data_IF_583324609380
#
_entry.id   IF_583324609380
#
_cell.length_a   1.000
_cell.length_b   1.000
_cell.length_c   1.000
_cell.angle_alpha   90.00
_cell.angle_beta   90.00
_cell.angle_gamma   90.00
#
_symmetry.space_group_name_H-M   'P 1'
#
loop_
_entity.id
_entity.type
_entity.pdbx_description
1 polymer ?
#
# COMPACT_ATOMS: atom_id res chain seq x y z
N UNK A 1 8.16 57.67 8.22
CA UNK A 1 7.81 56.50 9.20
C UNK A 1 7.75 55.45 7.78
N UNK A 2 8.20 54.31 7.37
CA UNK A 2 8.51 53.50 6.28
C UNK A 2 7.53 52.71 7.40
N UNK A 3 6.38 52.43 6.76
CA UNK A 3 5.43 50.95 6.98
C UNK A 3 6.15 49.70 7.04
N UNK A 4 6.35 49.21 8.42
CA UNK A 4 6.50 47.98 7.82
C UNK A 4 5.83 47.02 7.07
N UNK A 5 6.84 46.25 6.17
CA UNK A 5 5.89 45.36 5.80
C UNK A 5 4.83 44.06 6.45
N UNK A 6 3.56 44.40 6.29
CA UNK A 6 2.55 43.38 7.07
C UNK A 6 2.66 42.56 6.57
N UNK A 7 3.23 41.38 7.67
CA UNK A 7 3.48 40.49 8.13
C UNK A 7 1.78 39.69 7.73
N UNK A 8 1.95 39.07 6.50
CA UNK A 8 0.90 38.07 5.75
C UNK A 8 0.19 37.29 7.24
N UNK A 9 -0.60 37.26 8.13
CA UNK A 9 -1.24 36.76 8.94
C UNK A 9 -1.30 35.45 8.31
N UNK A 10 -0.78 34.78 7.89
CA UNK A 10 -1.03 33.68 7.04
C UNK A 10 -1.83 32.51 7.16
N UNK A 11 -3.05 33.02 7.20
CA UNK A 11 -4.09 31.49 7.73
C UNK A 11 -3.50 30.32 6.79
N UNK A 12 -4.65 29.10 7.95
CA UNK A 12 -4.24 27.77 7.37
C UNK A 12 -5.04 27.60 6.43
N UNK A 13 -4.23 27.00 5.02
CA UNK A 13 -5.48 27.04 3.92
C UNK A 13 -4.67 25.54 2.99
N UNK A 14 -5.47 24.76 2.14
CA UNK A 14 -4.93 23.73 1.98
C UNK A 14 -5.68 23.54 0.45
N UNK A 15 -4.67 23.55 -0.75
CA UNK A 15 -5.46 22.87 -1.84
C UNK A 15 -5.30 21.18 -2.51
N UNK A 16 -6.33 20.96 -2.96
CA UNK A 16 -5.83 19.26 -3.10
C UNK A 16 -7.37 18.89 -4.26
N UNK A 17 -6.32 18.85 -5.48
CA UNK A 17 -7.68 18.28 -6.68
C UNK A 17 -7.70 17.04 -6.68
N UNK A 18 -8.83 16.64 -7.01
CA UNK A 18 -9.70 15.50 -7.82
C UNK A 18 -8.29 14.60 -8.57
N UNK A 19 -8.10 13.20 -8.01
CA UNK A 19 -6.55 12.51 -8.20
C UNK A 19 -6.98 10.56 -8.34
N UNK A 20 -6.29 10.08 -9.43
CA UNK A 20 -5.84 8.92 -9.61
C UNK A 20 -4.81 8.52 -8.41
N UNK A 21 -5.64 7.63 -7.39
CA UNK A 21 -4.57 7.46 -6.59
C UNK A 21 -3.45 5.91 -7.19
N UNK A 22 -2.12 6.06 -6.93
CA UNK A 22 -1.24 5.00 -6.91
C UNK A 22 -0.36 4.99 -5.74
N UNK A 23 -0.53 3.36 -5.67
CA UNK A 23 -0.28 2.58 -4.12
C UNK A 23 -0.67 3.78 -3.13
N UNK A 24 -2.11 3.69 -3.15
CA UNK A 24 -2.88 4.10 -2.46
C UNK A 24 -2.43 6.00 -1.51
N UNK A 25 -1.48 6.61 -2.10
CA UNK A 25 -0.65 7.79 -1.81
C UNK A 25 -1.68 9.38 -2.86
N UNK A 26 -1.98 9.99 -1.66
CA UNK A 26 -2.32 10.98 -2.37
C UNK A 26 -1.68 12.09 -2.13
N UNK A 27 -1.43 13.08 -3.04
CA UNK A 27 -1.25 14.44 -3.38
C UNK A 27 -1.78 15.67 -2.75
N UNK A 28 -1.12 16.11 -2.14
CA UNK A 28 -1.35 17.96 -1.79
C UNK A 28 -1.05 18.72 -2.55
N UNK A 29 -1.57 19.38 -2.98
CA UNK A 29 -0.76 20.49 -4.15
C UNK A 29 -0.16 22.04 -3.24
N UNK A 30 -0.67 22.29 -2.47
CA UNK A 30 -0.32 23.49 -1.31
C UNK A 30 -1.03 22.85 0.14
N UNK A 31 -0.14 23.18 1.03
CA UNK A 31 -0.59 23.82 2.16
C UNK A 31 0.21 24.49 2.89
N UNK A 32 -0.19 25.38 3.48
CA UNK A 32 -0.11 26.45 4.47
C UNK A 32 -0.44 26.30 6.07
N UNK A 33 0.70 26.28 7.02
CA UNK A 33 0.13 25.81 7.96
C UNK A 33 1.00 27.23 9.06
N UNK A 34 0.42 27.74 9.39
CA UNK A 34 0.94 29.07 10.50
C UNK A 34 2.26 28.48 11.72
N UNK A 35 1.82 27.50 12.57
CA UNK A 35 2.28 27.13 13.70
C UNK A 35 3.07 25.61 13.30
N UNK A 36 2.83 25.30 12.03
CA UNK A 36 3.33 23.85 11.85
C UNK A 36 2.49 22.52 12.44
N UNK A 37 2.40 21.43 11.52
CA UNK A 37 1.61 20.56 12.43
C UNK A 37 1.30 18.85 11.33
N UNK A 38 -0.23 19.12 10.93
CA UNK A 38 -0.34 17.95 9.91
C UNK A 38 -1.19 17.90 8.82
N UNK A 39 -1.68 17.24 7.81
CA UNK A 39 -2.87 16.90 7.14
C UNK A 39 -3.28 15.12 7.44
N UNK A 40 -4.74 15.46 7.82
CA UNK A 40 -5.47 14.57 7.83
C UNK A 40 -6.45 13.68 6.81
N UNK A 41 -6.50 13.17 6.10
CA UNK A 41 -7.13 12.70 4.95
C UNK A 41 -8.22 11.96 5.80
N UNK A 42 -9.28 11.97 5.35
CA UNK A 42 -10.53 11.36 6.09
C UNK A 42 -11.30 10.88 4.71
N UNK A 43 -11.88 9.97 5.23
CA UNK A 43 -13.35 9.76 3.42
C UNK A 43 -14.72 10.66 4.00
N UNK A 44 -15.11 11.13 2.81
CA UNK A 44 -16.46 11.85 3.01
C UNK A 44 -15.93 13.45 2.85
N UNK A 45 -16.97 13.88 3.64
CA UNK A 45 -17.03 15.06 4.30
C UNK A 45 -16.65 15.50 5.64
N UNK A 46 -15.43 15.87 6.41
CA UNK A 46 -14.93 16.02 7.57
C UNK A 46 -16.25 16.85 8.38
N UNK A 47 -16.82 17.57 8.25
CA UNK A 47 -17.95 18.45 9.09
C UNK A 47 -19.31 18.08 8.88
N UNK A 48 -19.64 16.62 7.90
CA UNK A 48 -20.89 16.58 7.78
C UNK A 48 -20.83 15.14 8.08
N UNK A 49 -20.08 14.09 8.24
CA UNK A 49 -19.79 12.62 8.65
C UNK A 49 -19.15 12.17 10.20
N UNK A 50 -19.15 13.41 10.73
CA UNK A 50 -18.74 13.32 12.91
C UNK A 50 -17.77 13.02 12.51
N UNK A 51 -16.64 13.68 11.90
CA UNK A 51 -15.12 13.47 12.21
C UNK A 51 -14.67 12.20 11.89
N UNK A 52 -15.16 11.23 11.11
CA UNK A 52 -14.58 9.94 10.49
C UNK A 52 -13.10 10.04 10.88
N UNK A 53 -12.43 8.47 11.08
CA UNK A 53 -11.13 7.97 11.17
C UNK A 53 -10.66 8.09 10.28
N UNK A 54 -9.26 8.37 10.66
CA UNK A 54 -8.16 8.67 9.44
C UNK A 54 -8.33 7.96 8.35
N UNK A 55 -8.43 7.92 7.48
CA UNK A 55 -7.78 7.27 6.63
C UNK A 55 -6.13 7.30 6.24
N UNK A 56 -5.76 8.48 6.46
CA UNK A 56 -3.90 8.82 6.61
C UNK A 56 -4.10 10.12 7.14
N UNK A 57 -2.54 10.18 7.53
CA UNK A 57 -1.66 11.30 8.37
C UNK A 57 -0.29 11.71 7.63
N UNK A 58 -0.23 12.53 7.54
CA UNK A 58 1.15 13.33 7.10
C UNK A 58 2.29 13.31 7.88
N UNK A 59 3.50 13.25 7.56
CA UNK A 59 4.36 13.50 7.91
C UNK A 59 4.16 14.75 9.20
N UNK A 60 4.93 15.29 10.21
CA UNK A 60 4.93 16.46 10.57
C UNK A 60 5.31 17.66 9.50
N UNK A 61 4.71 18.71 9.65
CA UNK A 61 5.50 19.72 8.45
C UNK A 61 5.38 20.73 9.47
N UNK A 62 6.62 21.88 9.48
CA UNK A 62 7.16 22.77 9.85
C UNK A 62 5.75 24.26 9.53
N UNK A 63 6.35 25.28 10.16
CA UNK A 63 5.31 26.18 10.05
C UNK A 63 6.01 26.64 8.57
N UNK A 64 4.83 27.47 7.86
CA UNK A 64 5.13 27.60 6.33
C UNK A 64 4.09 27.21 5.17
N UNK A 65 4.69 27.74 4.29
CA UNK A 65 3.87 26.87 3.23
C UNK A 65 4.42 25.51 2.31
N UNK A 66 4.02 24.61 2.23
CA UNK A 66 4.52 23.13 1.48
C UNK A 66 3.60 22.56 0.16
N UNK A 67 4.49 22.43 -0.52
CA UNK A 67 3.94 21.83 -1.77
C UNK A 67 4.00 20.68 -2.17
N UNK A 68 3.11 19.57 -3.26
CA UNK A 68 3.38 18.32 -3.66
C UNK A 68 3.29 17.44 -2.02
N UNK A 69 2.27 17.69 -1.27
CA UNK A 69 2.65 16.74 -0.24
C UNK A 69 1.91 15.33 -0.21
N UNK A 70 2.87 14.30 -0.08
CA UNK A 70 2.03 13.08 -0.02
C UNK A 70 1.66 12.41 1.20
N UNK A 71 0.68 12.01 1.48
CA UNK A 71 0.21 11.61 2.21
C UNK A 71 -0.06 9.65 2.12
N UNK A 72 -0.08 8.67 3.13
CA UNK A 72 -0.18 7.40 2.53
C UNK A 72 -1.28 7.15 3.20
N UNK A 73 -1.93 6.48 2.75
CA UNK A 73 -4.01 6.04 3.36
C UNK A 73 -3.45 4.97 3.80
N UNK A 74 -3.84 4.41 5.45
CA UNK A 74 -3.61 3.29 5.43
C UNK A 74 -3.92 1.89 4.61
N UNK A 75 -3.74 0.67 5.15
CA UNK A 75 -4.15 -0.34 4.24
C UNK A 75 -5.45 -0.79 4.54
N UNK A 76 -6.74 -1.03 3.59
CA UNK A 76 -7.93 -1.79 3.80
C UNK A 76 -8.57 -0.67 3.87
N UNK A 77 -7.95 0.64 4.22
CA UNK A 77 -9.03 1.58 4.30
C UNK A 77 -10.03 2.31 3.53
N UNK A 78 -9.12 2.01 2.02
CA UNK A 78 -9.84 2.13 0.43
C UNK A 78 -9.34 1.53 -0.17
N UNK A 79 -10.42 0.42 -1.05
CA UNK A 79 -10.54 -0.71 -1.92
C UNK A 79 -9.84 -0.03 -3.07
N UNK A 80 -9.15 -1.41 -3.92
CA UNK A 80 -8.50 -1.21 -5.25
C UNK A 80 -9.64 -0.95 -6.15
N UNK A 81 -9.53 -0.05 -7.06
CA UNK A 81 -11.03 -0.05 -8.24
C UNK A 81 -11.46 1.18 -7.68
N UNK A 82 -12.16 0.95 -6.24
CA UNK A 82 -12.90 1.79 -5.29
C UNK A 82 -12.67 3.72 -6.14
N UNK A 83 -13.56 4.58 -6.65
CA UNK A 83 -13.79 5.94 -6.19
C UNK A 83 -14.35 6.20 -5.40
N UNK A 84 -14.32 7.40 -4.65
CA UNK A 84 -14.67 7.81 -3.56
C UNK A 84 -14.76 8.93 -3.27
N UNK A 85 -14.84 10.13 -2.27
CA UNK A 85 -14.46 11.30 -1.93
C UNK A 85 -13.70 11.68 -0.76
N UNK A 86 -12.51 12.12 -0.56
CA UNK A 86 -12.01 12.50 0.75
C UNK A 86 -11.92 13.98 1.27
N UNK A 87 -11.85 14.22 2.76
CA UNK A 87 -11.09 15.51 2.83
C UNK A 87 -10.04 15.74 3.44
N UNK A 88 -9.22 16.35 3.25
CA UNK A 88 -7.67 17.15 3.75
C UNK A 88 -8.41 17.96 4.93
N UNK A 89 -7.90 18.00 6.16
CA UNK A 89 -8.01 19.01 7.12
C UNK A 89 -6.47 18.79 8.06
N UNK A 90 -6.36 20.11 7.64
CA UNK A 90 -5.17 20.63 9.16
C UNK A 90 -5.60 20.90 10.43
N UNK A 91 -4.03 19.93 10.91
CA UNK A 91 -4.16 20.19 12.19
C UNK A 91 -2.78 20.68 13.10
N UNK A 92 -3.09 21.64 13.80
CA UNK A 92 -2.06 21.96 14.63
C UNK A 92 -1.30 20.72 15.67
N UNK A 93 -0.09 21.14 15.61
CA UNK A 93 0.55 19.96 16.45
C UNK A 93 0.39 20.22 17.93
N UNK A 94 0.20 19.24 18.66
CA UNK A 94 -0.14 19.64 20.48
C UNK A 94 1.14 19.67 21.21
N UNK A 95 2.67 19.62 20.22
CA UNK A 95 4.18 20.03 20.88
C UNK A 95 5.02 19.17 20.68
N UNK A 96 4.61 17.71 20.83
CA UNK A 96 5.58 16.66 20.80
C UNK A 96 5.61 15.66 18.95
N UNK A 97 5.32 16.84 18.44
CA UNK A 97 5.31 16.30 16.90
C UNK A 97 5.02 14.61 16.43
N UNK A 98 4.06 14.86 17.34
CA UNK A 98 3.34 13.24 17.45
C UNK A 98 1.81 13.29 16.94
N UNK A 99 1.27 13.29 15.75
CA UNK A 99 -0.34 13.25 15.70
C UNK A 99 -1.10 12.35 16.88
N UNK A 100 -1.67 12.70 17.38
CA UNK A 100 -2.37 12.52 18.61
C UNK A 100 -3.95 13.22 19.01
N UNK A 101 -4.56 11.95 18.03
CA UNK A 101 -6.35 13.04 18.33
C UNK A 101 -7.20 12.78 19.25
N UNK A 102 -6.85 12.12 20.07
CA UNK A 102 -7.88 11.67 21.72
C UNK A 102 -7.04 11.87 22.78
N UNK A 103 -7.36 12.26 23.84
CA UNK A 103 -6.30 12.67 24.92
C UNK A 103 -6.31 11.20 25.64
N UNK A 104 -4.83 10.67 25.53
CA UNK A 104 -4.48 9.42 25.69
C UNK A 104 -3.05 9.60 26.99
N UNK A 105 -3.31 10.94 27.07
CA UNK A 105 -2.29 11.38 28.23
C UNK A 105 -0.86 12.25 27.84
N UNK A 106 -1.01 12.30 26.43
CA UNK A 106 -0.46 13.24 25.65
C UNK A 106 -0.88 14.92 25.08
N UNK A 107 0.08 15.14 24.07
CA UNK A 107 -0.87 16.41 23.46
C UNK A 107 -1.64 16.68 22.56
N UNK A 108 -2.99 16.63 22.80
CA UNK A 108 -3.90 16.81 21.61
C UNK A 108 -3.78 17.61 20.48
N UNK A 109 -3.88 17.40 19.05
CA UNK A 109 -3.60 18.12 18.34
C UNK A 109 -5.81 18.41 17.67
N UNK A 110 -5.75 19.49 17.34
CA UNK A 110 -6.81 19.81 17.04
C UNK A 110 -6.55 20.38 15.29
N UNK A 111 -7.72 20.55 14.87
CA UNK A 111 -7.71 21.14 13.42
C UNK A 111 -7.93 22.80 13.46
N UNK A 112 -7.25 22.99 13.06
CA UNK A 112 -7.62 24.38 12.54
C UNK A 112 -8.47 25.02 12.15
N UNK A 113 -8.93 26.06 12.58
CA UNK A 113 -10.35 26.52 12.65
C UNK A 113 -10.67 28.03 12.07
N UNK A 114 -11.29 28.24 11.04
CA UNK A 114 -11.82 29.59 10.81
C UNK A 114 -13.09 29.53 10.89
N UNK A 115 -13.75 30.88 11.63
CA UNK A 115 -14.87 30.71 12.09
C UNK A 115 -15.67 29.73 12.27
N UNK A 116 -14.63 29.24 13.27
CA UNK A 116 -15.00 27.97 13.75
C UNK A 116 -15.67 26.43 12.97
N UNK A 117 -15.31 26.26 11.60
CA UNK A 117 -15.24 25.56 11.17
C UNK A 117 -13.88 25.13 10.58
N UNK A 118 -13.64 23.54 10.59
CA UNK A 118 -12.32 23.42 10.37
C UNK A 118 -11.65 23.74 9.12
N UNK A 119 -10.55 23.85 8.61
CA UNK A 119 -9.90 24.14 7.36
C UNK A 119 -9.73 22.76 7.00
N UNK A 120 -10.78 22.36 5.79
CA UNK A 120 -10.78 21.25 5.02
C UNK A 120 -10.79 21.96 3.49
N UNK A 121 -10.21 20.59 2.62
CA UNK A 121 -10.49 20.50 1.20
C UNK A 121 -10.99 19.23 0.76
N UNK A 122 -11.90 19.40 0.11
CA UNK A 122 -12.34 17.75 -0.62
C UNK A 122 -12.03 17.66 -2.00
N UNK A 123 -12.00 16.31 -2.37
CA UNK A 123 -11.68 16.20 -3.58
C UNK A 123 -12.21 14.65 -3.75
N UNK A 124 -12.25 14.16 -5.39
CA UNK A 124 -12.87 12.86 -5.74
C UNK A 124 -11.40 12.02 -6.23
N UNK A 125 -11.38 10.92 -5.21
CA UNK A 125 -10.34 10.24 -6.00
C UNK A 125 -10.90 8.57 -6.37
N UNK A 126 -9.83 8.05 -6.87
CA UNK A 126 -10.14 6.95 -7.48
C UNK A 126 -9.15 5.95 -7.45
N UNK A 127 -8.67 5.07 -7.08
CA UNK A 127 -7.44 3.75 -6.80
C UNK A 127 -7.18 2.61 -7.98
N UNK A 128 -6.15 2.84 -8.49
CA UNK A 128 -6.02 1.87 -9.96
C UNK A 128 -5.84 0.77 -9.21
N UNK A 129 -6.46 -0.54 -9.62
CA UNK A 129 -6.28 -1.46 -9.14
C UNK A 129 -4.73 -2.27 -9.10
N UNK A 130 -3.92 -2.68 -7.76
CA UNK A 130 -3.21 -3.15 -8.16
C UNK A 130 -2.45 -4.32 -9.00
N UNK A 131 -1.82 -4.31 -10.31
CA UNK A 131 -1.69 -5.03 -11.09
C UNK A 131 -0.74 -6.30 -10.43
N UNK A 132 -1.53 -7.34 -10.70
CA UNK A 132 -0.87 -8.63 -9.98
C UNK A 132 -0.53 -9.39 -11.18
N UNK A 133 0.24 -8.86 -12.10
CA UNK A 133 1.11 -9.13 -13.07
C UNK A 133 2.14 -10.54 -12.80
N UNK A 134 1.74 -11.70 -13.29
CA UNK A 134 3.03 -12.57 -12.91
C UNK A 134 4.09 -12.38 -13.22
N UNK A 135 5.16 -12.20 -12.26
CA UNK A 135 6.59 -12.01 -12.20
C UNK A 135 6.93 -13.50 -13.24
N UNK A 136 7.02 -13.28 -14.39
CA UNK A 136 7.37 -14.42 -15.43
C UNK A 136 8.42 -14.61 -14.34
N UNK A 137 9.41 -15.62 -13.72
CA UNK A 137 10.75 -15.78 -13.17
C UNK A 137 11.47 -15.80 -14.63
N UNK A 138 12.53 -14.69 -14.80
CA UNK A 138 13.44 -14.19 -16.37
C UNK A 138 14.71 -16.00 -15.60
N UNK A 139 14.18 -16.68 -15.94
CA UNK A 139 15.26 -18.24 -15.59
C UNK A 139 15.93 -18.07 -17.22
N UNK A 140 17.12 -17.08 -16.62
CA UNK A 140 18.75 -17.46 -17.55
C UNK A 140 19.16 -18.59 -17.09
N UNK A 141 18.72 -19.90 -17.51
CA UNK A 141 19.07 -20.60 -18.05
C UNK A 141 20.05 -20.79 -19.28
N UNK A 142 21.37 -20.12 -18.86
CA UNK A 142 22.83 -20.36 -19.72
C UNK A 142 22.87 -21.86 -19.92
N UNK A 143 22.99 -22.83 -20.75
CA UNK A 143 22.87 -24.05 -20.85
C UNK A 143 24.17 -23.71 -22.36
N UNK A 144 25.63 -23.79 -20.95
CA UNK A 144 27.17 -23.68 -22.22
C UNK A 144 27.15 -25.17 -22.44
N UNK A 145 26.24 -26.02 -23.49
CA UNK A 145 26.80 -27.28 -24.09
C UNK A 145 28.14 -26.99 -24.61
N UNK A 146 29.10 -27.48 -24.36
CA UNK A 146 30.41 -27.47 -24.54
C UNK A 146 30.35 -28.79 -25.08
N UNK A 147 30.41 -28.84 -26.31
CA UNK A 147 30.41 -30.01 -27.15
C UNK A 147 32.40 -29.89 -27.06
N UNK A 148 33.09 -30.91 -26.91
CA UNK A 148 34.43 -31.14 -27.05
C UNK A 148 34.70 -32.60 -27.33
N UNK A 149 35.66 -32.80 -28.71
CA UNK A 149 35.79 -34.16 -29.10
C UNK A 149 36.81 -34.86 -28.59
N UNK A 150 36.87 -36.04 -28.67
CA UNK A 150 37.21 -36.70 -28.31
C UNK A 150 39.04 -37.16 -28.74
N UNK A 151 39.82 -37.47 -27.91
CA UNK A 151 40.92 -38.38 -28.78
C UNK A 151 41.02 -40.17 -27.93
N UNK A 152 42.02 -41.01 -28.80
CA UNK A 152 41.48 -42.39 -28.57
C UNK A 152 42.25 -43.23 -27.57
N UNK A 153 41.73 -44.33 -27.60
CA UNK A 153 42.36 -44.80 -25.94
C UNK A 153 44.16 -45.67 -26.14
N UNK A 154 43.87 -45.39 -24.87
CA UNK A 154 45.15 -46.36 -24.24
C UNK A 154 44.99 -46.71 -22.78
N UNK A 155 44.92 -47.90 -22.13
CA UNK A 155 45.15 -48.61 -20.78
C UNK A 155 45.26 -48.50 -19.66
N UNK A 156 43.99 -48.92 -18.96
CA UNK A 156 43.97 -50.53 -18.17
C UNK A 156 44.15 -49.65 -16.35
N UNK A 157 43.20 -50.31 -15.59
CA UNK A 157 43.27 -50.55 -13.94
C UNK A 157 44.18 -49.79 -13.32
N UNK A 158 43.08 -49.08 -12.25
CA UNK A 158 42.80 -49.64 -10.94
C UNK A 158 42.36 -48.66 -10.57
N UNK A 159 40.79 -48.96 -9.53
CA UNK A 159 40.19 -48.83 -8.74
C UNK A 159 38.77 -48.30 -9.04
N UNK A 160 38.16 -49.52 -8.29
CA UNK A 160 36.58 -49.35 -8.15
C UNK A 160 35.59 -48.17 -7.62
N UNK A 161 34.57 -48.80 -8.25
CA UNK A 161 33.44 -47.69 -8.54
C UNK A 161 32.99 -47.80 -6.99
N UNK A 162 31.28 -47.09 -6.71
CA UNK A 162 30.53 -46.19 -7.60
C UNK A 162 29.45 -45.42 -6.54
N UNK A 163 28.54 -44.62 -7.21
CA UNK A 163 27.15 -44.59 -6.62
C UNK A 163 26.22 -44.11 -8.06
N UNK A 164 25.49 -44.67 -9.07
CA UNK A 164 24.53 -44.78 -9.24
C UNK A 164 23.98 -43.68 -9.93
N UNK A 165 23.70 -43.90 -10.98
CA UNK A 165 23.06 -43.72 -11.85
C UNK A 165 21.27 -43.48 -12.16
N UNK A 166 20.36 -42.23 -12.12
CA UNK A 166 19.26 -42.69 -13.53
C UNK A 166 17.92 -43.08 -12.53
N UNK A 167 16.94 -42.24 -13.44
CA UNK A 167 15.68 -42.68 -13.68
C UNK A 167 14.35 -41.97 -14.07
N UNK A 168 14.77 -40.62 -14.68
CA UNK A 168 13.81 -40.35 -15.42
C UNK A 168 12.53 -40.96 -16.27
N UNK A 169 11.97 -41.50 -15.69
CA UNK A 169 11.30 -42.12 -16.83
C UNK A 169 9.79 -40.88 -18.01
N UNK A 170 10.23 -40.90 -18.92
CA UNK A 170 8.57 -40.29 -19.70
C UNK A 170 8.42 -41.71 -20.31
N UNK A 171 7.05 -41.72 -20.01
CA UNK A 171 6.32 -42.99 -20.78
C UNK A 171 4.79 -42.86 -20.28
N UNK A 172 3.58 -42.46 -21.38
CA UNK A 172 2.61 -42.45 -20.96
C UNK A 172 1.85 -43.69 -21.15
N UNK A 173 0.39 -42.98 -21.13
CA UNK A 173 -0.86 -43.78 -21.56
C UNK A 173 -1.61 -44.36 -19.99
N UNK A 174 -2.71 -43.71 -20.37
CA UNK A 174 -3.91 -44.07 -19.56
C UNK A 174 -4.23 -44.97 -18.03
N UNK A 175 -4.84 -44.16 -17.18
CA UNK A 175 -5.84 -45.07 -16.74
C UNK A 175 -6.94 -43.42 -15.71
N UNK A 176 -8.20 -43.35 -16.31
CA UNK A 176 -8.99 -42.59 -15.62
C UNK A 176 -9.68 -43.06 -14.77
N UNK A 177 -9.59 -43.01 -13.07
CA UNK A 177 -10.17 -43.03 -12.01
C UNK A 177 -10.87 -41.86 -11.19
N UNK A 178 -12.08 -41.75 -11.50
CA UNK A 178 -12.93 -40.79 -10.62
C UNK A 178 -13.47 -41.90 -9.60
N UNK A 179 -13.27 -41.35 -8.65
CA UNK A 179 -14.10 -41.93 -7.35
C UNK A 179 -14.88 -40.86 -6.65
N UNK A 180 -16.12 -40.85 -7.34
CA UNK A 180 -17.06 -40.30 -6.31
C UNK A 180 -17.68 -40.75 -5.96
N UNK A 181 -17.40 -41.43 -4.62
CA UNK A 181 -18.41 -41.82 -3.61
C UNK A 181 -19.54 -40.95 -2.90
N UNK A 182 -20.79 -41.06 -3.29
CA UNK A 182 -21.80 -40.33 -3.16
C UNK A 182 -22.82 -41.34 -2.19
N UNK A 183 -22.97 -41.05 -1.29
CA UNK A 183 -24.02 -41.10 0.00
C UNK A 183 -25.10 -42.27 -0.50
N UNK A 184 -25.35 -42.77 0.35
CA UNK A 184 -26.99 -42.93 1.01
C UNK A 184 -26.79 -44.13 2.45
N UNK A 185 -27.22 -43.67 3.83
CA UNK A 185 -27.91 -43.92 4.56
C UNK A 185 -29.12 -44.72 4.85
N UNK A 186 -29.07 -45.79 5.13
CA UNK A 186 -30.70 -46.03 5.99
C UNK A 186 -30.71 -47.43 6.18
N UNK A 187 -30.99 -47.93 7.68
CA UNK A 187 -31.81 -48.46 8.75
C UNK A 187 -31.89 -49.39 8.29
N UNK A 188 -31.62 -50.38 9.49
CA UNK A 188 -32.54 -50.65 10.66
C UNK A 188 -32.67 -52.32 10.89
N UNK A 189 -32.54 -52.00 12.45
CA UNK A 189 -33.75 -53.35 13.04
C UNK A 189 -32.73 -54.38 14.16
N UNK A 190 -33.24 -53.95 15.17
CA UNK A 190 -33.45 -54.95 16.67
C UNK A 190 -32.70 -55.90 16.69
N UNK A 191 -32.03 -56.33 17.76
CA UNK A 191 -32.78 -56.81 18.80
C UNK A 191 -32.24 -57.08 20.35
#
# INVERSE_FOLDING_TARGET
MVGAPSVSQARADVELDDQTLTNRTVTVDSVTLPDGGYIVVHGGRYVFDGRPDPLGVSGYLDAGTHRNVTVQLSPGRFSPGATGRIAAVLYHDGGDEQFTRFDEGGAVDRPYTVGDEPVEETATIERVPESTEPRTPSATATTTEWSSPAPPETENWTSLRPLQLVGLFLGGAFAVAAVLVLVTGRRGGTR
#
